data_IF_651277785543
#
_entry.id   IF_651277785543
#
_cell.length_a   1.000
_cell.length_b   1.000
_cell.length_c   1.000
_cell.angle_alpha   90.00
_cell.angle_beta   90.00
_cell.angle_gamma   90.00
#
_symmetry.space_group_name_H-M   'P 1'
#
loop_
_entity.id
_entity.type
_entity.pdbx_description
1 polymer ?
#
# COMPACT_ATOMS: atom_id res chain seq x y z
N UNK A 1 2.21 -11.39 -14.44
CA UNK A 1 2.40 -11.45 -13.36
C UNK A 1 3.23 -10.16 -12.90
N UNK A 2 2.50 -9.93 -11.71
CA UNK A 2 3.32 -8.54 -11.18
C UNK A 2 3.49 -8.81 -9.59
N UNK A 3 4.66 -9.44 -8.85
CA UNK A 3 5.25 -9.66 -7.32
C UNK A 3 5.25 -8.92 -6.79
N UNK A 4 4.66 -8.07 -5.65
CA UNK A 4 6.18 -7.27 -4.79
C UNK A 4 5.71 -7.78 -3.70
N UNK A 5 6.69 -7.40 -2.53
CA UNK A 5 6.95 -7.81 -0.80
C UNK A 5 7.42 -6.18 -0.22
N UNK A 6 7.20 -6.62 0.87
CA UNK A 6 7.81 -4.97 1.74
C UNK A 6 8.00 -5.70 3.00
N UNK A 7 9.35 -5.35 3.37
CA UNK A 7 10.23 -5.62 4.09
C UNK A 7 10.47 -4.88 5.21
N UNK A 8 9.95 -4.91 6.28
CA UNK A 8 10.62 -4.10 7.38
C UNK A 8 12.28 -4.38 8.20
N UNK A 9 12.94 -3.50 7.65
CA UNK A 9 14.95 -3.66 8.56
C UNK A 9 14.61 -3.20 10.02
N UNK A 10 13.93 -4.25 11.19
CA UNK A 10 14.20 -3.03 12.46
C UNK A 10 15.92 -2.91 12.83
N UNK A 11 15.89 -1.64 12.78
CA UNK A 11 17.09 -1.04 13.42
C UNK A 11 16.38 -1.40 14.74
N UNK A 12 16.64 -1.85 16.01
CA UNK A 12 16.49 -1.81 17.55
C UNK A 12 17.74 -0.83 18.12
N UNK A 13 17.81 0.57 18.04
CA UNK A 13 18.53 1.12 18.70
C UNK A 13 18.56 0.48 20.69
N UNK A 14 19.50 0.57 20.49
CA UNK A 14 20.14 -0.21 22.08
C UNK A 14 19.85 1.15 23.33
N UNK A 15 18.49 1.24 23.69
CA UNK A 15 17.99 2.13 24.85
C UNK A 15 19.23 1.88 25.74
N UNK A 16 20.66 2.49 25.75
CA UNK A 16 20.88 2.62 27.50
C UNK A 16 20.40 3.64 28.15
N UNK A 17 19.55 3.02 29.34
CA UNK A 17 19.13 3.12 30.76
C UNK A 17 20.60 4.09 31.13
N UNK A 18 19.50 5.72 31.49
CA UNK A 18 20.35 6.19 32.18
C UNK A 18 18.89 6.72 32.77
N UNK A 19 19.34 6.09 34.35
CA UNK A 19 18.36 6.28 35.76
C UNK A 19 18.45 7.84 36.44
N UNK A 20 18.13 8.61 36.37
CA UNK A 20 18.33 10.12 37.26
C UNK A 20 17.03 10.05 38.20
N UNK A 21 17.38 10.04 39.36
CA UNK A 21 17.00 10.01 40.61
C UNK A 21 16.04 11.68 41.02
N UNK A 22 15.25 11.57 41.21
CA UNK A 22 14.31 12.26 41.75
C UNK A 22 14.37 13.17 42.58
N UNK A 23 13.81 14.38 42.65
CA UNK A 23 13.72 15.63 43.19
C UNK A 23 12.23 16.08 43.66
N UNK A 24 12.13 16.38 44.42
CA UNK A 24 10.32 17.04 45.17
C UNK A 24 10.67 18.65 45.30
N UNK A 25 9.20 18.84 45.25
CA UNK A 25 9.82 20.06 45.07
C UNK A 25 8.22 21.09 44.33
N UNK A 26 7.35 21.30 45.82
CA UNK A 26 5.65 21.30 45.77
C UNK A 26 4.89 22.84 44.57
N UNK A 27 4.14 22.76 44.76
CA UNK A 27 2.97 24.15 44.65
C UNK A 27 3.08 24.80 43.76
N UNK A 28 1.34 24.68 43.29
CA UNK A 28 1.14 25.49 42.43
C UNK A 28 -0.03 25.29 41.47
N UNK A 29 -1.29 25.67 41.84
CA UNK A 29 -3.09 25.50 41.21
C UNK A 29 -2.88 26.17 40.26
N UNK A 30 -2.68 25.45 38.36
CA UNK A 30 -3.70 26.30 37.85
C UNK A 30 -4.29 25.28 36.92
N UNK A 31 -5.49 25.21 36.82
CA UNK A 31 -6.25 24.17 36.29
C UNK A 31 -6.40 24.79 34.42
N UNK A 32 -5.98 24.44 33.26
CA UNK A 32 -5.99 24.88 32.26
C UNK A 32 -5.99 23.04 31.69
N UNK A 33 -7.30 23.21 31.01
CA UNK A 33 -7.78 21.90 30.18
C UNK A 33 -7.29 22.15 29.26
N UNK A 34 -5.29 21.67 29.07
CA UNK A 34 -4.68 21.12 27.81
C UNK A 34 -6.23 19.74 27.20
N UNK A 35 -6.73 19.85 25.98
CA UNK A 35 -7.39 19.04 25.86
C UNK A 35 -5.78 17.92 25.48
N UNK A 36 -6.33 16.86 26.20
CA UNK A 36 -4.93 15.42 25.92
C UNK A 36 -5.54 15.39 24.14
N UNK A 37 -4.63 15.27 23.55
CA UNK A 37 -4.44 14.96 21.99
C UNK A 37 -3.71 13.36 22.37
N UNK A 38 -4.64 12.58 22.32
CA UNK A 38 -4.55 11.06 21.98
C UNK A 38 -3.43 10.90 21.38
N UNK A 39 -2.30 10.47 21.52
CA UNK A 39 -1.28 10.18 20.72
C UNK A 39 -2.03 8.65 19.97
N UNK A 40 -2.19 8.56 18.79
CA UNK A 40 -2.46 6.93 18.25
C UNK A 40 -0.98 6.62 18.44
N UNK A 41 -1.52 5.49 19.05
CA UNK A 41 -0.31 4.40 19.39
C UNK A 41 0.06 3.96 17.81
N UNK A 42 1.67 3.57 17.88
CA UNK A 42 2.31 3.39 16.57
C UNK A 42 1.46 2.27 16.14
N UNK A 43 1.43 1.96 14.86
CA UNK A 43 0.96 0.72 13.88
C UNK A 43 -0.98 1.15 14.27
N UNK A 44 -1.39 1.97 14.47
CA UNK A 44 -2.74 2.17 14.82
C UNK A 44 -3.20 3.31 13.25
N UNK A 45 -4.29 3.14 12.21
CA UNK A 45 -4.13 4.38 11.74
C UNK A 45 -5.64 5.41 12.40
N UNK A 46 -5.84 6.58 12.11
CA UNK A 46 -6.85 7.26 12.81
C UNK A 46 -8.13 6.82 11.75
N UNK A 47 -9.17 5.92 12.67
CA UNK A 47 -10.29 6.37 11.85
C UNK A 47 -10.90 7.69 10.97
N UNK A 48 -10.96 7.33 9.66
CA UNK A 48 -11.61 8.33 8.66
C UNK A 48 -13.43 8.17 8.56
N UNK A 49 -13.61 8.87 8.10
CA UNK A 49 -15.03 8.86 8.22
C UNK A 49 -15.28 8.20 7.19
N UNK A 50 -16.14 7.23 7.14
CA UNK A 50 -17.00 6.27 6.18
C UNK A 50 -15.69 4.84 5.99
N UNK A 51 -14.62 4.65 6.68
CA UNK A 51 -14.11 3.79 7.28
C UNK A 51 -14.66 2.25 7.49
N UNK A 52 -13.97 1.10 7.17
CA UNK A 52 -15.07 -0.15 7.98
C UNK A 52 -14.87 -0.07 9.14
N UNK A 53 -15.60 -0.91 9.89
CA UNK A 53 -15.51 -1.36 11.30
C UNK A 53 -14.40 -2.73 11.79
N UNK A 54 -13.75 -2.22 12.97
CA UNK A 54 -12.86 -3.10 13.19
C UNK A 54 -13.48 -4.71 13.46
N UNK A 55 -12.89 -5.61 12.87
CA UNK A 55 -13.49 -7.02 13.24
C UNK A 55 -12.36 -7.39 14.22
N UNK A 56 -11.23 -7.07 14.45
CA UNK A 56 -10.23 -7.71 14.99
C UNK A 56 -9.59 -8.78 14.39
N UNK A 57 -9.77 -9.02 13.42
CA UNK A 57 -9.06 -10.14 12.26
C UNK A 57 -8.41 -9.33 11.17
N UNK A 58 -6.81 -9.65 11.28
CA UNK A 58 -5.98 -8.75 10.29
C UNK A 58 -6.42 -8.81 9.30
N UNK A 59 -6.87 -10.10 8.51
CA UNK A 59 -7.00 -10.39 7.20
C UNK A 59 -8.38 -9.96 6.65
N UNK A 60 -9.17 -9.50 7.60
CA UNK A 60 -10.70 -9.42 7.00
C UNK A 60 -10.39 -7.55 7.06
N UNK A 61 -9.36 -7.35 8.18
CA UNK A 61 -9.62 -5.46 8.18
C UNK A 61 -8.55 -5.20 7.47
N UNK A 62 -7.96 -5.79 7.13
CA UNK A 62 -6.95 -5.65 5.84
C UNK A 62 -7.62 -5.30 4.45
N UNK A 63 -8.55 -6.54 4.10
CA UNK A 63 -8.78 -6.59 3.09
C UNK A 63 -10.44 -5.85 2.90
N UNK A 64 -10.94 -4.88 3.99
CA UNK A 64 -11.88 -4.24 3.98
C UNK A 64 -11.03 -2.98 3.49
N UNK A 65 -9.87 -2.81 4.16
CA UNK A 65 -9.61 -1.61 4.23
C UNK A 65 -8.70 -1.49 2.75
N UNK A 66 -8.57 -2.05 2.24
CA UNK A 66 -8.53 -2.48 0.69
C UNK A 66 -9.30 -1.85 -0.47
N UNK A 67 -10.71 -2.53 0.17
CA UNK A 67 -11.51 -1.99 -0.45
C UNK A 67 -12.46 -0.62 -0.60
N UNK A 68 -12.03 -0.66 0.94
CA UNK A 68 -12.33 0.79 1.30
C UNK A 68 -11.41 1.98 0.46
N UNK A 69 -10.33 2.00 0.45
CA UNK A 69 -9.54 2.40 -0.55
C UNK A 69 -9.80 2.17 -2.01
N UNK A 70 -10.01 1.53 -2.64
CA UNK A 70 -10.33 0.88 -4.05
C UNK A 70 -11.64 1.97 -4.13
N UNK A 71 -12.85 1.66 -3.08
CA UNK A 71 -14.16 2.61 -3.13
C UNK A 71 -14.16 4.05 -3.44
N UNK A 72 -12.91 4.69 -2.49
CA UNK A 72 -12.66 6.39 -2.38
C UNK A 72 -11.93 6.70 -3.53
N UNK A 73 -11.00 5.97 -4.62
CA UNK A 73 -10.91 5.95 -5.96
C UNK A 73 -12.16 5.39 -7.11
N UNK A 74 -13.38 5.26 -6.80
CA UNK A 74 -13.93 4.96 -7.73
C UNK A 74 -13.76 3.60 -8.49
N UNK A 75 -13.28 2.88 -7.91
CA UNK A 75 -12.76 0.77 -8.23
C UNK A 75 -13.76 0.36 -7.75
N UNK A 76 -14.52 -0.79 -8.43
CA UNK A 76 -15.25 -1.87 -7.80
C UNK A 76 -14.69 -2.40 -6.72
N UNK A 77 -15.25 -2.95 -5.68
CA UNK A 77 -14.90 -3.66 -4.33
C UNK A 77 -14.45 -4.56 -4.81
N UNK A 78 -13.48 -5.56 -4.55
CA UNK A 78 -13.38 -6.65 -4.80
C UNK A 78 -13.64 -8.15 -4.14
N UNK A 79 -14.34 -9.09 -4.93
CA UNK A 79 -15.50 -9.40 -4.17
C UNK A 79 -14.48 -10.83 -3.36
N UNK A 80 -14.53 -11.08 -2.01
CA UNK A 80 -14.06 -11.98 -0.97
C UNK A 80 -14.51 -13.28 -1.52
N UNK A 81 -13.16 -13.99 -1.72
CA UNK A 81 -13.35 -15.22 -2.20
C UNK A 81 -12.45 -16.45 -1.15
N UNK A 82 -13.17 -17.15 -0.65
CA UNK A 82 -12.67 -18.00 0.46
C UNK A 82 -11.39 -19.11 -0.46
N UNK A 83 -11.94 -19.66 -1.02
CA UNK A 83 -10.97 -20.03 -1.88
C UNK A 83 -9.38 -19.65 -1.71
N UNK A 84 -10.00 -18.10 -2.46
CA UNK A 84 -8.49 -17.14 -2.20
C UNK A 84 -8.02 -16.97 -0.93
N UNK A 85 -8.75 -16.79 0.16
CA UNK A 85 -8.79 -16.96 1.42
C UNK A 85 -7.56 -17.84 1.85
N UNK A 86 -7.71 -19.13 1.32
CA UNK A 86 -7.22 -20.16 1.83
C UNK A 86 -5.88 -20.35 1.38
N UNK A 87 -5.51 -19.62 -0.01
CA UNK A 87 -4.15 -19.53 -0.67
C UNK A 87 -3.69 -19.04 0.10
N UNK A 88 -4.13 -17.52 0.79
CA UNK A 88 -3.40 -16.24 1.64
C UNK A 88 -2.94 -16.72 2.52
N UNK A 89 -3.99 -17.72 3.45
CA UNK A 89 -3.81 -17.98 4.97
C UNK A 89 -2.96 -18.79 4.99
N UNK A 90 -2.90 -20.03 3.41
CA UNK A 90 -1.97 -21.44 3.66
C UNK A 90 -0.33 -20.20 3.57
N UNK A 91 -0.11 -19.23 2.71
CA UNK A 91 1.04 -18.39 2.81
C UNK A 91 0.97 -18.10 3.77
N UNK A 92 0.54 -17.29 4.26
CA UNK A 92 0.83 -16.41 5.89
C UNK A 92 1.48 -17.56 6.74
N UNK A 93 0.67 -18.60 6.92
CA UNK A 93 1.33 -19.95 8.04
C UNK A 93 2.57 -19.91 7.28
N UNK A 94 3.21 -20.31 6.02
CA UNK A 94 4.60 -20.55 5.15
C UNK A 94 5.21 -19.40 5.51
N UNK A 95 4.85 -18.50 5.25
CA UNK A 95 5.83 -17.09 6.27
C UNK A 95 6.18 -17.11 7.77
N UNK A 96 4.81 -17.07 8.56
CA UNK A 96 5.43 -16.93 9.81
C UNK A 96 6.31 -18.08 10.67
N UNK A 97 5.90 -19.80 9.93
CA UNK A 97 6.91 -21.09 10.34
C UNK A 97 8.25 -20.70 9.51
N UNK A 98 8.61 -19.98 9.12
CA UNK A 98 9.65 -20.11 8.35
C UNK A 98 10.44 -18.81 8.52
N UNK A 99 10.11 -17.39 9.16
CA UNK A 99 10.44 -16.41 9.56
C UNK A 99 11.11 -15.52 8.14
N UNK A 100 10.14 -15.68 7.13
CA UNK A 100 10.41 -15.14 6.07
C UNK A 100 9.41 -13.88 5.23
N UNK A 101 9.72 -13.25 4.59
CA UNK A 101 8.65 -12.36 3.61
C UNK A 101 9.05 -12.49 2.39
N UNK A 102 8.59 -13.59 1.52
CA UNK A 102 8.69 -13.46 0.01
C UNK A 102 7.82 -13.95 -0.44
N UNK A 103 7.61 -14.34 -1.72
CA UNK A 103 6.72 -14.30 -2.48
C UNK A 103 6.48 -16.10 -3.25
N UNK A 104 7.90 -16.76 -3.36
CA UNK A 104 7.43 -18.24 -3.38
C UNK A 104 7.76 -19.10 -2.05
N UNK A 105 7.40 -20.06 -2.47
CA UNK A 105 7.70 -21.01 -1.14
C UNK A 105 8.75 -22.09 -1.94
N UNK A 106 9.43 -22.70 -0.82
CA UNK A 106 10.23 -23.76 -1.59
C UNK A 106 9.84 -25.23 -1.01
N UNK A 107 10.06 -26.03 -1.70
CA UNK A 107 9.14 -27.56 -2.00
C UNK A 107 10.04 -27.83 -0.66
N UNK A 108 9.68 -28.88 0.43
CA UNK A 108 9.96 -29.54 1.51
C UNK A 108 9.91 -28.80 2.55
N UNK A 109 9.74 -27.38 2.59
CA UNK A 109 9.98 -26.19 3.83
C UNK A 109 8.49 -26.77 4.44
N UNK A 110 8.34 -26.35 5.91
CA UNK A 110 7.40 -26.43 7.04
C UNK A 110 6.17 -25.46 6.04
N UNK A 111 4.63 -25.98 6.44
CA UNK A 111 3.86 -25.40 5.91
C UNK A 111 3.90 -24.62 4.14
N UNK A 112 4.27 -25.75 3.41
CA UNK A 112 4.36 -25.54 1.56
C UNK A 112 3.15 -26.27 1.30
N UNK A 113 2.62 -25.19 0.47
CA UNK A 113 1.32 -25.19 0.31
C UNK A 113 1.12 -24.88 -1.06
N UNK A 114 2.36 -24.85 -2.14
CA UNK A 114 2.68 -24.28 -3.69
C UNK A 114 3.66 -23.74 -3.54
N UNK A 115 4.53 -23.53 -4.68
CA UNK A 115 5.91 -22.81 -5.15
C UNK A 115 5.29 -21.07 -5.06
N UNK A 116 4.47 -21.15 -6.42
CA UNK A 116 4.36 -19.57 -6.80
C UNK A 116 2.74 -19.59 -6.28
N UNK A 117 2.30 -18.46 -6.68
CA UNK A 117 0.69 -17.39 -6.45
C UNK A 117 0.10 -18.46 -6.63
N UNK A 118 0.02 -19.09 -8.28
CA UNK A 118 -1.09 -20.24 -9.29
C UNK A 118 -0.43 -21.12 -8.58
N UNK A 119 0.44 -21.91 -8.11
CA UNK A 119 0.18 -23.54 -7.53
C UNK A 119 -0.46 -23.50 -6.31
N UNK A 120 -0.55 -21.98 -5.10
CA UNK A 120 -0.98 -21.87 -4.16
C UNK A 120 -2.97 -22.19 -4.35
N UNK A 121 -3.34 -21.21 -5.11
CA UNK A 121 -4.50 -20.50 -5.87
C UNK A 121 -5.07 -22.13 -6.07
N UNK A 122 -4.55 -22.63 -7.48
CA UNK A 122 -4.72 -24.26 -7.46
C UNK A 122 -5.15 -25.18 -6.80
N UNK A 123 -4.09 -25.03 -5.72
CA UNK A 123 -4.55 -26.15 -4.52
C UNK A 123 -5.33 -25.67 -3.64
N UNK A 124 -5.67 -24.41 -3.19
CA UNK A 124 -7.24 -24.31 -2.61
C UNK A 124 -8.37 -24.23 -3.68
N UNK A 125 -8.11 -25.27 -5.19
CA UNK A 125 -9.65 -24.97 -5.50
C UNK A 125 -9.58 -24.11 -6.22
N UNK A 126 -8.92 -22.92 -6.52
CA UNK A 126 -9.53 -21.48 -7.19
C UNK A 126 -9.25 -22.11 -8.68
N UNK A 127 -9.57 -21.76 -9.68
CA UNK A 127 -9.61 -22.14 -10.70
C UNK A 127 -9.03 -20.86 -11.47
N UNK A 128 -7.89 -20.55 -11.54
CA UNK A 128 -7.26 -18.88 -12.18
C UNK A 128 -7.37 -19.21 -13.36
N UNK A 129 -7.75 -18.52 -14.31
CA UNK A 129 -8.05 -18.57 -15.93
C UNK A 129 -7.15 -17.09 -16.49
N UNK A 130 -7.11 -15.88 -15.92
CA UNK A 130 -6.69 -14.90 -16.19
C UNK A 130 -5.50 -14.44 -15.65
N UNK A 131 -5.70 -13.35 -14.60
CA UNK A 131 -5.15 -12.80 -13.94
C UNK A 131 -4.77 -13.02 -12.70
N UNK A 132 -3.84 -12.64 -11.84
CA UNK A 132 -3.54 -12.89 -10.30
C UNK A 132 -2.04 -12.14 -9.89
N UNK A 133 -2.28 -11.87 -8.81
CA UNK A 133 -1.04 -10.73 -8.27
C UNK A 133 -1.06 -11.15 -6.58
N UNK A 134 0.02 -10.60 -6.06
CA UNK A 134 -0.17 -10.64 -4.52
C UNK A 134 0.56 -9.70 -4.23
N UNK A 135 -0.15 -9.08 -2.76
CA UNK A 135 0.91 -8.35 -2.09
C UNK A 135 0.58 -9.42 -0.35
N UNK A 136 2.24 -8.45 0.00
CA UNK A 136 2.97 -9.29 1.36
C UNK A 136 3.25 -7.85 1.99
N UNK A 137 2.71 -8.41 3.36
CA UNK A 137 3.07 -7.02 4.53
C UNK A 137 3.53 -8.17 5.68
N UNK A 138 5.09 -7.58 6.22
CA UNK A 138 5.60 -8.40 7.67
C UNK A 138 5.87 -7.74 8.39
N UNK A 139 4.92 -7.13 9.45
CA UNK A 139 5.73 -5.88 10.53
C UNK A 139 4.92 -6.55 12.26
N UNK A 140 5.78 -5.89 13.06
CA UNK A 140 5.08 -5.92 13.90
C UNK A 140 3.90 -5.22 14.80
N UNK A 141 2.50 -5.99 14.49
CA UNK A 141 1.42 -5.24 14.23
C UNK A 141 0.22 -5.81 14.86
N UNK A 142 -0.69 -5.54 15.27
CA UNK A 142 -2.42 -6.20 15.00
C UNK A 142 -3.70 -5.82 14.25
N UNK A 143 -2.76 -4.48 13.72
CA UNK A 143 -3.87 -3.55 12.82
C UNK A 143 -3.93 -4.50 11.61
N UNK A 144 -4.74 -4.87 10.95
CA UNK A 144 -5.08 -5.16 9.10
C UNK A 144 -4.77 -3.95 8.65
N UNK A 145 -5.57 -2.86 9.29
CA UNK A 145 -5.97 -1.61 8.43
C UNK A 145 -4.40 -1.18 8.27
N UNK A 146 -3.37 -0.93 9.43
CA UNK A 146 -2.26 -0.47 9.11
C UNK A 146 -1.51 -1.14 8.06
N UNK A 147 -1.32 -2.64 8.05
CA UNK A 147 -0.42 -3.46 6.89
C UNK A 147 -0.99 -3.13 5.33
N UNK A 148 -2.15 -2.93 5.76
CA UNK A 148 -3.12 -2.58 4.06
C UNK A 148 -2.92 -1.07 3.62
N UNK A 149 -2.60 -0.02 4.38
CA UNK A 149 -2.26 0.96 4.41
C UNK A 149 -0.76 1.23 4.05
N UNK A 150 -0.31 0.59 4.69
CA UNK A 150 1.70 0.41 4.74
C UNK A 150 1.65 -0.02 2.96
N UNK A 151 1.13 -1.51 2.63
CA UNK A 151 0.95 -1.85 1.27
C UNK A 151 0.40 -0.81 0.61
N UNK A 152 -0.44 0.24 0.49
CA UNK A 152 -0.93 1.23 -0.79
C UNK A 152 -0.10 2.19 -0.54
N UNK A 153 0.67 2.61 0.75
CA UNK A 153 1.74 3.62 0.49
C UNK A 153 2.95 2.99 -0.22
N UNK A 154 3.63 1.89 -0.46
CA UNK A 154 4.23 1.28 -1.15
C UNK A 154 3.98 1.39 -2.40
N UNK A 155 4.62 1.51 -3.68
CA UNK A 155 4.03 1.97 -4.80
C UNK A 155 3.62 1.25 -5.81
N UNK A 156 4.70 0.04 -6.14
CA UNK A 156 4.79 -1.27 -6.50
C UNK A 156 3.53 -1.95 -5.95
N UNK A 157 3.21 -2.24 -4.50
CA UNK A 157 1.99 -2.92 -3.99
C UNK A 157 0.86 -2.27 -4.40
N UNK A 158 0.92 -1.01 -4.26
CA UNK A 158 -0.31 -0.19 -5.22
C UNK A 158 -0.58 -0.06 -6.57
N UNK A 159 0.19 -0.64 -7.29
CA UNK A 159 0.14 -0.31 -8.73
C UNK A 159 -1.15 -1.99 -8.92
N UNK A 160 -0.71 -2.98 -8.09
CA UNK A 160 -1.11 -4.27 -7.85
C UNK A 160 -2.60 -4.53 -7.25
N UNK A 161 -2.68 -3.19 -6.08
CA UNK A 161 -3.95 -3.25 -5.14
C UNK A 161 -4.87 -2.09 -5.74
N UNK A 162 -4.66 -1.01 -6.58
CA UNK A 162 -5.42 -0.74 -7.36
C UNK A 162 -5.97 -1.09 -9.21
N UNK A 163 -5.21 -1.95 -9.28
CA UNK A 163 -5.43 -2.84 -10.65
C UNK A 163 -6.78 -2.73 -10.90
N UNK A 164 -7.90 -2.05 -12.11
CA UNK A 164 -8.99 -1.76 -11.95
C UNK A 164 -9.83 -3.20 -12.55
N UNK A 165 -9.42 -4.13 -13.07
CA UNK A 165 -9.43 -5.15 -13.55
C UNK A 165 -9.64 -6.45 -12.72
N UNK A 166 -8.92 -6.19 -11.17
CA UNK A 166 -9.18 -7.72 -10.60
C UNK A 166 -10.97 -7.64 -9.84
N UNK A 167 -11.09 -8.48 -9.97
CA UNK A 167 -12.77 -9.06 -9.30
C UNK A 167 -12.56 -9.69 -8.44
N UNK A 168 -11.98 -10.44 -8.10
CA UNK A 168 -11.93 -10.90 -6.59
C UNK A 168 -10.35 -11.05 -6.10
N UNK A 169 -10.83 -11.28 -4.64
CA UNK A 169 -9.33 -11.67 -3.84
C UNK A 169 -10.20 -12.39 -2.68
N UNK A 170 -8.84 -12.22 -1.72
CA UNK A 170 -8.61 -12.86 -0.73
C UNK A 170 -7.48 -12.65 0.20
N UNK A 171 -7.74 -12.74 1.72
CA UNK A 171 -6.60 -12.43 2.31
C UNK A 171 -6.50 -13.15 3.90
N UNK A 172 -5.53 -13.45 4.34
CA UNK A 172 -4.66 -14.21 5.19
C UNK A 172 -3.55 -13.88 5.96
N UNK A 173 -3.87 -13.83 7.46
CA UNK A 173 -2.64 -13.49 8.32
C UNK A 173 -2.34 -14.27 9.11
N UNK A 174 -1.04 -14.52 9.63
CA UNK A 174 -0.77 -15.54 10.70
C UNK A 174 0.27 -14.26 11.47
N UNK A 175 0.58 -14.56 13.30
CA UNK A 175 1.22 -13.73 13.75
C UNK A 175 1.97 -14.75 14.83
N UNK A 176 3.52 -14.42 14.71
CA UNK A 176 4.17 -15.16 15.92
C UNK A 176 4.33 -14.63 17.22
N UNK A 177 4.68 -15.78 17.67
CA UNK A 177 4.83 -15.74 19.71
C UNK A 177 5.35 -14.32 19.96
N UNK A 178 5.77 -13.49 19.04
CA UNK A 178 6.63 -12.31 19.40
C UNK A 178 5.97 -10.69 18.92
N UNK A 179 4.81 -11.17 18.21
CA UNK A 179 3.55 -9.57 17.75
C UNK A 179 3.99 -9.79 16.33
N UNK A 180 5.30 -10.52 16.07
CA UNK A 180 4.84 -10.23 14.25
C UNK A 180 3.76 -10.62 13.39
N UNK A 181 3.52 -9.98 12.48
CA UNK A 181 2.19 -10.27 11.79
C UNK A 181 2.77 -10.68 10.46
N UNK A 182 2.16 -11.69 9.57
CA UNK A 182 2.32 -11.60 8.02
C UNK A 182 0.77 -11.56 7.76
N UNK A 183 0.67 -10.86 6.85
CA UNK A 183 -0.70 -10.59 6.10
C UNK A 183 -0.24 -10.66 4.61
N UNK A 184 -0.98 -11.65 3.69
CA UNK A 184 -0.82 -11.78 2.29
C UNK A 184 -2.41 -11.41 2.03
N UNK A 185 -2.37 -10.57 0.73
CA UNK A 185 -3.77 -10.51 0.08
C UNK A 185 -3.21 -11.03 -1.73
N UNK A 186 -4.12 -11.71 -1.75
CA UNK A 186 -4.68 -11.79 -2.86
C UNK A 186 -5.07 -12.09 -3.92
N UNK A 187 -5.09 -11.53 -5.28
CA UNK A 187 -5.69 -10.47 -6.14
C UNK A 187 -5.96 -11.73 -7.36
N UNK A 188 -7.29 -11.90 -8.02
CA UNK A 188 -7.40 -12.93 -8.96
C UNK A 188 -8.25 -12.41 -9.57
N UNK A 189 -9.08 -13.03 -11.14
CA UNK A 189 -10.03 -13.03 -12.03
C UNK A 189 -10.13 -14.49 -12.29
N UNK A 190 -11.24 -15.23 -12.05
CA UNK A 190 -11.58 -16.49 -12.87
C UNK A 190 -12.47 -16.73 -14.01
N UNK A 191 -12.21 -16.57 -15.24
CA UNK A 191 -12.44 -16.30 -16.24
C UNK A 191 -13.24 -14.69 -16.76
N UNK A 192 -13.37 -14.16 -16.34
CA UNK A 192 -13.26 -12.37 -16.32
C UNK A 192 -12.32 -11.92 -15.94
N UNK A 193 -12.20 -10.69 -16.05
CA UNK A 193 -12.23 -9.27 -15.34
C UNK A 193 -13.07 -8.72 -14.94
N UNK A 194 -12.48 -7.96 -13.60
CA UNK A 194 -14.05 -6.87 -13.47
C UNK A 194 -14.18 -5.51 -13.97
N UNK A 195 -15.37 -5.04 -14.08
CA UNK A 195 -15.53 -3.87 -14.60
C UNK A 195 -14.64 -2.82 -15.63
N UNK A 196 -13.52 -2.53 -14.75
CA UNK A 196 -12.56 -2.06 -15.32
C UNK A 196 -12.83 -0.50 -15.48
N UNK A 197 -11.89 0.17 -15.90
CA UNK A 197 -12.44 1.52 -16.09
C UNK A 197 -12.99 1.28 -17.61
N UNK A 198 -14.19 2.67 -17.54
CA UNK A 198 -13.77 3.01 -19.07
C UNK A 198 -13.04 3.31 -20.34
N UNK A 199 -13.15 3.42 -21.43
CA UNK A 199 -11.76 3.67 -22.46
C UNK A 199 -11.40 5.04 -22.27
N UNK A 200 -10.07 4.98 -22.32
CA UNK A 200 -9.87 6.16 -21.81
C UNK A 200 -9.08 7.04 -20.90
N UNK A 201 -9.93 5.91 -19.70
CA UNK A 201 -10.21 6.73 -18.31
C UNK A 201 -8.62 6.16 -17.30
N UNK A 202 -8.63 7.47 -16.40
CA UNK A 202 -7.41 6.74 -15.53
C UNK A 202 -8.04 6.95 -14.02
N UNK A 203 -7.39 6.60 -12.80
CA UNK A 203 -7.65 6.98 -11.97
C UNK A 203 -6.29 7.34 -11.32
N UNK A 204 -6.53 8.02 -10.25
CA UNK A 204 -5.09 8.94 -9.58
C UNK A 204 -5.52 8.52 -7.59
N UNK A 205 -3.80 8.66 -7.08
CA UNK A 205 -4.17 8.02 -6.01
C UNK A 205 -2.89 9.14 -5.21
N UNK A 206 -2.88 9.84 -4.40
CA UNK A 206 -3.58 10.55 -3.55
C UNK A 206 -4.80 10.61 -4.65
N UNK A 207 -6.17 10.42 -3.83
CA UNK A 207 -7.55 10.58 -5.09
C UNK A 207 -7.14 12.42 -4.45
N UNK A 208 -8.42 13.00 -5.23
CA UNK A 208 -8.68 14.25 -5.94
C UNK A 208 -9.21 14.74 -3.99
N UNK A 209 -8.80 15.76 -3.26
CA UNK A 209 -9.33 16.28 -1.79
C UNK A 209 -9.35 15.25 -1.23
N UNK A 210 -8.22 14.67 -1.14
CA UNK A 210 -7.79 13.56 -0.07
C UNK A 210 -6.97 14.13 1.07
N UNK A 211 -7.26 14.04 2.57
CA UNK A 211 -6.44 14.95 3.11
C UNK A 211 -5.93 13.72 4.32
N UNK A 212 -4.78 14.08 4.96
CA UNK A 212 -4.13 13.16 6.32
C UNK A 212 -3.22 12.59 4.91
N UNK A 213 -2.67 12.70 4.00
CA UNK A 213 -2.04 11.85 3.43
C UNK A 213 -0.45 11.86 4.13
N UNK A 214 0.37 11.13 3.99
CA UNK A 214 1.45 10.62 4.40
C UNK A 214 2.64 11.84 4.13
N UNK A 215 3.15 12.46 4.69
CA UNK A 215 4.34 13.56 4.46
C UNK A 215 5.78 12.77 3.55
N UNK A 216 5.79 11.36 4.19
CA UNK A 216 6.87 10.41 3.78
C UNK A 216 6.33 9.05 3.31
N UNK A 217 7.37 8.17 2.63
CA UNK A 217 7.33 7.30 2.21
C UNK A 217 8.43 6.31 2.63
N UNK A 218 8.88 5.06 3.19
CA UNK A 218 10.50 4.59 3.26
C UNK A 218 10.62 4.21 2.03
N UNK A 219 11.27 4.16 1.22
CA UNK A 219 11.51 3.75 -0.23
C UNK A 219 12.49 2.20 -0.16
N UNK A 220 13.18 2.25 0.86
CA UNK A 220 14.19 1.17 0.67
C UNK A 220 13.53 -0.33 1.76
N UNK A 221 12.39 0.16 2.19
CA UNK A 221 11.66 -0.65 2.77
C UNK A 221 10.70 -2.06 1.63
N UNK A 222 10.57 -1.19 0.50
CA UNK A 222 9.81 -1.90 -0.62
C UNK A 222 11.04 -2.82 -1.53
N UNK A 223 10.50 -3.96 -1.49
CA UNK A 223 11.27 -4.54 -2.20
C UNK A 223 10.52 -4.95 -4.11
N UNK A 224 11.25 -4.39 -5.01
CA UNK A 224 12.16 -3.49 -5.08
C UNK A 224 12.05 -2.53 -4.80
N UNK A 225 13.42 -1.47 -4.49
CA UNK A 225 13.45 -0.10 -4.17
C UNK A 225 13.21 0.96 -5.08
N UNK A 226 11.97 1.60 -5.35
CA UNK A 226 11.14 2.27 -6.05
C UNK A 226 12.57 3.71 -6.51
N UNK A 227 13.14 4.41 -4.92
CA UNK A 227 14.35 5.21 -5.28
C UNK A 227 15.92 4.51 -4.70
N UNK A 228 16.29 4.32 -5.12
CA UNK A 228 18.18 3.45 -4.74
C UNK A 228 18.67 4.59 -4.47
N UNK A 229 19.12 5.19 -3.04
CA UNK A 229 19.99 5.74 -2.63
C UNK A 229 19.04 6.44 -1.64
N UNK A 230 18.01 6.34 -1.43
CA UNK A 230 17.21 7.58 -0.97
C UNK A 230 16.39 6.70 -0.09
N UNK A 231 16.50 6.76 1.24
CA UNK A 231 16.07 5.92 2.20
C UNK A 231 13.90 6.49 2.66
N UNK A 232 13.99 7.56 2.51
CA UNK A 232 13.03 8.50 2.84
C UNK A 232 13.07 9.47 1.89
N UNK A 233 11.98 9.58 1.30
CA UNK A 233 11.12 10.18 0.49
C UNK A 233 9.97 10.54 0.56
N UNK A 234 9.22 11.79 -0.26
CA UNK A 234 7.79 12.20 -0.66
C UNK A 234 7.14 10.84 -0.64
N UNK A 235 5.77 10.95 0.03
CA UNK A 235 4.26 10.31 -1.06
C UNK A 235 4.38 10.24 -2.12
N UNK A 236 4.25 8.83 -2.55
CA UNK A 236 4.34 8.16 -4.01
C UNK A 236 3.11 8.47 -4.74
N UNK A 237 2.77 9.29 -5.88
CA UNK A 237 1.79 9.84 -6.21
C UNK A 237 1.58 9.01 -7.52
N UNK A 238 0.29 8.69 -7.92
CA UNK A 238 -0.12 7.53 -9.12
C UNK A 238 -1.32 7.95 -9.76
N UNK A 239 -0.98 7.28 -11.07
CA UNK A 239 -2.09 7.54 -12.00
C UNK A 239 -2.10 5.74 -12.60
N UNK A 240 -3.71 5.04 -12.83
CA UNK A 240 -3.78 3.65 -13.19
C UNK A 240 -4.89 3.86 -13.86
N UNK A 241 -3.88 2.87 -15.13
CA UNK A 241 -5.63 2.53 -16.73
C UNK A 241 -5.92 1.34 -16.09
N UNK A 242 -6.61 0.70 -17.09
CA UNK A 242 -7.08 -0.80 -17.01
C UNK A 242 -5.24 -1.55 -17.29
N UNK A 243 -5.11 -3.06 -17.07
CA UNK A 243 -3.93 -3.43 -17.19
C UNK A 243 -3.75 -3.95 -18.28
N UNK A 244 -4.52 -3.62 -19.90
CA UNK A 244 -4.73 -3.92 -20.88
C UNK A 244 -4.32 -2.78 -21.71
N UNK A 245 -4.26 -2.19 -21.34
CA UNK A 245 -4.14 -0.30 -21.76
C UNK A 245 -2.72 0.16 -21.65
N UNK A 246 -2.22 1.16 -22.34
CA UNK A 246 -1.15 1.79 -22.56
C UNK A 246 -0.72 2.95 -22.14
N UNK A 247 -0.60 3.57 -20.94
CA UNK A 247 -0.37 4.65 -20.62
C UNK A 247 0.70 4.62 -20.76
N UNK A 248 1.21 6.46 -21.66
CA UNK A 248 2.17 7.37 -21.79
C UNK A 248 2.08 8.51 -21.21
N UNK A 249 3.21 8.95 -20.07
CA UNK A 249 3.61 9.99 -19.79
C UNK A 249 4.15 11.46 -20.82
N UNK A 250 3.40 12.34 -20.82
CA UNK A 250 3.90 13.63 -21.27
C UNK A 250 4.42 14.38 -20.39
N UNK A 251 3.66 14.47 -19.24
CA UNK A 251 3.94 15.02 -17.64
C UNK A 251 3.13 15.04 -16.83
N UNK A 252 3.93 14.68 -16.13
CA UNK A 252 3.24 14.18 -14.39
C UNK A 252 4.18 14.94 -13.21
N UNK A 253 3.87 15.82 -12.74
CA UNK A 253 4.43 17.27 -11.74
C UNK A 253 3.68 17.37 -10.35
N UNK A 254 4.25 17.59 -9.53
CA UNK A 254 3.53 17.77 -8.19
C UNK A 254 4.26 19.43 -7.49
N UNK A 255 3.17 20.08 -6.93
CA UNK A 255 3.93 21.54 -6.24
C UNK A 255 3.18 21.87 -5.13
N UNK A 256 3.52 22.16 -4.46
CA UNK A 256 2.80 23.15 -3.09
C UNK A 256 2.00 24.19 -3.69
N UNK A 257 0.74 23.73 -2.96
CA UNK A 257 -0.14 24.86 -3.76
C UNK A 257 -0.05 26.09 -3.60
N UNK A 258 -0.19 27.09 -4.80
CA UNK A 258 0.10 28.51 -4.84
C UNK A 258 1.77 28.30 -5.17
N UNK A 259 2.28 27.75 -5.20
CA UNK A 259 3.63 27.38 -5.16
C UNK A 259 4.21 27.96 -7.60
N UNK A 260 4.89 28.75 -7.75
CA UNK A 260 5.42 29.04 -8.66
C UNK A 260 6.30 28.02 -9.36
N UNK A 261 6.91 26.75 -8.72
CA UNK A 261 7.83 25.86 -8.96
C UNK A 261 7.28 23.81 -8.77
N UNK A 262 7.62 23.58 -9.50
CA UNK A 262 7.19 21.95 -9.44
C UNK A 262 8.15 21.30 -8.49
N UNK A 263 8.14 20.66 -7.24
CA UNK A 263 8.88 19.45 -6.84
C UNK A 263 10.01 18.66 -8.13
N UNK A 264 11.41 19.01 -7.15
CA UNK A 264 11.93 17.37 -7.95
C UNK A 264 11.37 16.14 -7.38
N UNK A 265 11.20 15.28 -8.74
CA UNK A 265 10.31 13.67 -8.35
C UNK A 265 11.37 12.86 -9.22
N UNK A 266 10.93 11.46 -8.81
CA UNK A 266 10.97 10.50 -9.73
C UNK A 266 10.27 9.64 -10.31
N UNK A 267 10.08 9.34 -11.66
CA UNK A 267 9.13 9.48 -12.60
C UNK A 267 9.36 7.95 -12.73
N UNK A 268 8.50 6.87 -12.65
CA UNK A 268 8.31 5.82 -12.15
C UNK A 268 7.27 5.17 -13.58
N UNK A 269 7.35 5.06 -15.23
CA UNK A 269 6.91 4.27 -16.05
C UNK A 269 7.50 3.28 -16.91
N UNK A 270 6.93 2.54 -17.79
CA UNK A 270 6.98 1.87 -18.23
C UNK A 270 8.65 1.76 -18.88
N UNK A 271 8.53 3.48 -19.71
CA UNK A 271 9.93 4.33 -20.42
C UNK A 271 10.98 4.38 -19.57
N UNK A 272 11.08 4.39 -17.65
CA UNK A 272 11.72 4.77 -16.89
C UNK A 272 12.54 3.84 -16.01
N UNK A 273 11.07 2.81 -15.80
CA UNK A 273 11.35 1.45 -15.04
C UNK A 273 10.76 0.42 -15.34
N UNK A 274 11.21 -0.02 -16.32
CA UNK A 274 10.70 -0.95 -17.29
C UNK A 274 10.32 -2.28 -16.91
N UNK A 275 11.40 -2.81 -15.39
CA UNK A 275 11.33 -3.87 -15.15
C UNK A 275 10.58 -4.45 -13.99
N UNK A 276 9.93 -3.14 -13.73
CA UNK A 276 9.18 -2.92 -12.13
C UNK A 276 7.93 -2.28 -12.20
N UNK A 277 7.38 -1.25 -13.35
CA UNK A 277 6.22 -0.45 -13.67
C UNK A 277 5.97 -0.77 -15.20
N UNK A 278 4.61 -1.64 -14.91
CA UNK A 278 3.84 -2.27 -16.42
C UNK A 278 2.98 -0.80 -16.79
N UNK A 279 3.09 -1.12 -18.22
CA UNK A 279 2.78 0.18 -19.27
C UNK A 279 1.33 0.56 -19.02
N UNK A 280 0.81 0.21 -17.88
CA UNK A 280 -0.56 0.65 -17.61
C UNK A 280 -0.70 1.70 -16.73
N UNK A 281 0.38 1.95 -15.39
CA UNK A 281 0.64 3.04 -14.38
C UNK A 281 1.97 3.71 -14.86
N UNK A 282 1.24 4.53 -13.64
CA UNK A 282 2.95 5.36 -14.01
C UNK A 282 2.86 6.50 -12.52
N UNK A 283 3.88 6.47 -11.65
CA UNK A 283 4.18 7.16 -10.46
C UNK A 283 5.00 8.50 -10.66
N UNK A 284 5.15 9.46 -10.02
CA UNK A 284 5.90 10.47 -9.35
C UNK A 284 6.27 9.98 -7.69
N UNK A 285 7.65 10.39 -7.20
CA UNK A 285 8.09 9.85 -6.00
C UNK A 285 8.65 11.10 -5.64
N UNK A 286 8.16 12.19 -5.41
CA UNK A 286 8.60 13.73 -4.44
C UNK A 286 10.34 13.13 -3.98
N UNK A 287 11.58 13.74 -4.14
CA UNK A 287 12.59 12.74 -3.96
C UNK A 287 13.03 13.53 -2.30
N UNK A 288 12.13 14.80 -1.84
CA UNK A 288 12.33 14.78 -0.45
C UNK A 288 10.67 14.89 0.47
N UNK A 289 10.76 14.71 1.69
CA UNK A 289 9.84 14.08 2.53
C UNK A 289 8.62 15.51 1.75
N UNK A 290 7.46 15.18 1.83
CA UNK A 290 6.07 16.69 1.76
C UNK A 290 6.28 17.69 3.09
N UNK A 291 6.00 18.48 3.08
CA UNK A 291 5.75 19.48 4.30
C UNK A 291 4.15 18.64 4.56
N UNK A 292 3.72 19.24 6.41
CA UNK A 292 2.83 18.82 7.02
C UNK A 292 1.91 19.82 6.82
N UNK A 293 0.37 19.14 6.95
CA UNK A 293 -0.81 20.07 7.36
C UNK A 293 -0.61 21.14 5.68
N UNK A 294 -0.16 20.40 4.53
CA UNK A 294 0.66 21.10 3.18
C UNK A 294 -0.46 20.83 2.46
N UNK A 295 -1.24 21.53 1.42
CA UNK A 295 -2.36 21.09 0.13
C UNK A 295 -0.83 20.89 -1.06
N UNK A 296 -1.39 20.08 -1.83
CA UNK A 296 -0.62 20.00 -3.21
C UNK A 296 -1.10 20.14 -4.69
N UNK A 297 -1.02 20.72 -5.57
CA UNK A 297 -1.58 20.48 -6.55
C UNK A 297 -0.81 19.31 -7.73
N UNK A 298 -1.74 18.36 -8.16
CA UNK A 298 -1.05 17.70 -8.85
C UNK A 298 -1.34 17.72 -10.78
N UNK A 299 -0.80 17.66 -11.22
CA UNK A 299 -0.52 17.87 -13.06
C UNK A 299 -0.23 16.64 -13.64
N UNK A 300 -1.09 15.87 -14.29
CA UNK A 300 -0.97 14.85 -15.13
C UNK A 300 -1.39 14.97 -16.75
N UNK A 301 -0.40 15.06 -17.59
CA UNK A 301 -0.61 15.10 -19.20
C UNK A 301 -0.09 13.80 -19.93
N UNK A 302 -0.98 12.73 -20.26
CA UNK A 302 -0.20 11.64 -21.49
C UNK A 302 -1.53 11.20 -22.41
N UNK A 303 -1.18 10.03 -22.45
CA UNK A 303 -2.13 9.38 -23.48
C UNK A 303 -2.61 8.06 -22.70
N UNK A 304 -4.19 7.51 -23.61
CA UNK A 304 -3.99 5.79 -22.85
C UNK A 304 -4.88 5.62 -24.62
N UNK A 305 -4.17 4.70 -24.29
CA UNK A 305 -4.29 3.89 -25.72
C UNK A 305 -3.87 4.67 -27.34
N UNK A 306 -3.21 6.11 -26.79
CA UNK A 306 -3.24 6.97 -27.96
C UNK A 306 -3.73 7.96 -27.85
N UNK A 307 -5.63 8.16 -27.30
CA UNK A 307 -5.99 9.17 -26.85
C UNK A 307 -5.36 9.96 -25.64
N UNK A 308 -5.48 11.21 -25.66
CA UNK A 308 -5.47 12.22 -25.04
C UNK A 308 -5.79 12.23 -23.28
N UNK A 309 -5.27 12.40 -22.63
CA UNK A 309 -5.88 12.16 -20.80
C UNK A 309 -4.83 13.35 -20.04
N UNK A 310 -5.64 14.24 -19.84
CA UNK A 310 -5.10 15.33 -18.77
C UNK A 310 -5.90 15.31 -17.73
N UNK A 311 -5.00 15.33 -16.53
CA UNK A 311 -5.94 15.50 -14.71
C UNK A 311 -4.89 16.25 -14.23
N UNK A 312 -5.84 16.89 -13.70
CA UNK A 312 -5.62 17.54 -12.32
C UNK A 312 -6.23 17.70 -11.02
N UNK A 313 -5.65 17.52 -10.16
CA UNK A 313 -5.98 17.07 -8.63
C UNK A 313 -5.51 17.80 -7.12
N UNK A 314 -5.83 18.08 -6.06
CA UNK A 314 -5.04 18.06 -5.36
C UNK A 314 -5.22 17.17 -3.95
N UNK A 315 -4.31 17.09 -3.29
CA UNK A 315 -4.33 16.60 -2.03
C UNK A 315 -3.85 17.24 -0.52
N UNK A 316 -3.91 16.87 0.66
CA UNK A 316 -3.58 17.65 1.68
C UNK A 316 -2.17 16.71 2.82
N UNK A 317 -1.52 16.92 3.00
CA UNK A 317 -0.91 16.33 3.86
C UNK A 317 -1.17 16.28 5.91
N UNK A 318 -1.23 15.29 6.25
CA UNK A 318 -1.21 15.04 7.68
C UNK A 318 -0.35 16.31 8.62
#
# INVERSE_FOLDING_TARGET
MIVSSLRWKYWIPALLSAALLSACGGGGSDSSNAAQGTSTPAGQLVQEPGAPVLSNNIATDGFNWINYRRGQIGLAPLVRNSLIDNAALGHSNYLNINNVVVHNQIKGKPGFTGETLYDRLTASGYGVTSVWGEVIAGVATNSGFYMAENLITAVYHRFLIFEPTFKEGGAGAAVNNSGYAYFTTDLAGNSRYGPGLPAGQIISYPFNGQTKVATSFSSNEEEPDPVPNQDVVGYPISVHANFDATLSVTAFTVRQHGAGTDLTVRLLSKETDASNTSRSVAAIIPLAPLLAATTYDVSFIGKVNGANVTRSWTFTTR
#
